data_IF_754255253466
#
_entry.id   IF_754255253466
#
_cell.length_a   1.000
_cell.length_b   1.000
_cell.length_c   1.000
_cell.angle_alpha   90.00
_cell.angle_beta   90.00
_cell.angle_gamma   90.00
#
_symmetry.space_group_name_H-M   'P 1'
#
loop_
_entity.id
_entity.type
_entity.pdbx_description
1 polymer ?
#
# COMPACT_ATOMS: atom_id res chain seq x y z
N UNK A 1 -52.12 16.67 -6.23
CA UNK A 1 -51.08 16.15 -7.40
C UNK A 1 -49.98 16.90 -7.37
N UNK A 2 -50.80 18.07 -8.46
CA UNK A 2 -49.24 19.02 -8.89
C UNK A 2 -48.04 19.57 -7.23
N UNK A 3 -48.52 19.92 -6.28
CA UNK A 3 -47.22 19.92 -5.71
C UNK A 3 -46.53 19.16 -4.98
N UNK A 4 -47.09 17.29 -5.31
CA UNK A 4 -46.16 16.42 -4.97
C UNK A 4 -45.09 16.41 -5.93
N UNK A 5 -45.73 16.63 -7.37
CA UNK A 5 -44.76 16.74 -8.43
C UNK A 5 -43.72 17.97 -8.27
N UNK A 6 -43.71 19.25 -8.06
CA UNK A 6 -42.92 20.42 -7.65
C UNK A 6 -41.65 19.60 -6.71
N UNK A 7 -42.80 19.04 -5.57
CA UNK A 7 -41.60 18.97 -4.61
C UNK A 7 -40.39 17.80 -4.91
N UNK A 8 -40.76 16.68 -5.76
CA UNK A 8 -40.04 15.90 -6.61
C UNK A 8 -39.03 16.45 -7.34
N UNK A 9 -39.46 17.38 -8.06
CA UNK A 9 -38.15 18.09 -9.32
C UNK A 9 -37.28 18.60 -8.73
N UNK A 10 -37.76 19.36 -7.49
CA UNK A 10 -36.48 20.18 -6.50
C UNK A 10 -35.98 18.90 -5.91
N UNK A 11 -35.94 18.10 -4.93
CA UNK A 11 -34.97 17.51 -4.74
C UNK A 11 -34.43 16.19 -5.76
N UNK A 12 -34.93 16.00 -7.31
CA UNK A 12 -34.53 15.66 -7.82
C UNK A 12 -33.34 16.50 -8.55
N UNK A 13 -33.75 17.66 -8.64
CA UNK A 13 -32.63 18.71 -9.32
C UNK A 13 -31.30 19.13 -8.29
N UNK A 14 -31.86 19.07 -7.00
CA UNK A 14 -30.51 18.99 -5.45
C UNK A 14 -29.95 18.20 -5.60
N UNK A 15 -30.12 16.71 -5.59
CA UNK A 15 -29.36 15.63 -5.64
C UNK A 15 -28.47 15.91 -6.74
N UNK A 16 -29.05 16.29 -8.18
CA UNK A 16 -28.04 15.43 -8.94
C UNK A 16 -26.99 16.97 -9.07
N UNK A 17 -27.51 18.34 -8.49
CA UNK A 17 -26.28 19.36 -8.57
C UNK A 17 -25.25 18.52 -7.55
N UNK A 18 -25.77 17.90 -6.19
CA UNK A 18 -24.66 17.37 -5.17
C UNK A 18 -24.02 16.58 -5.84
N UNK A 19 -24.44 15.62 -6.80
CA UNK A 19 -23.80 14.53 -7.47
C UNK A 19 -22.70 14.67 -8.11
N UNK A 20 -22.76 16.18 -9.39
CA UNK A 20 -22.17 16.70 -10.04
C UNK A 20 -21.08 17.60 -9.14
N UNK A 21 -21.53 18.13 -8.40
CA UNK A 21 -20.42 18.71 -7.69
C UNK A 21 -19.26 17.97 -6.54
N UNK A 22 -19.88 16.59 -5.99
CA UNK A 22 -19.34 15.52 -5.66
C UNK A 22 -18.51 14.80 -6.49
N UNK A 23 -18.81 14.34 -7.68
CA UNK A 23 -17.81 13.61 -8.62
C UNK A 23 -16.75 15.09 -9.21
N UNK A 24 -17.01 16.21 -9.33
CA UNK A 24 -15.77 17.43 -10.03
C UNK A 24 -14.98 17.76 -9.24
N UNK A 25 -15.45 17.91 -7.55
CA UNK A 25 -14.55 17.40 -6.62
C UNK A 25 -13.85 17.02 -6.41
N UNK A 26 -14.38 15.22 -6.27
CA UNK A 26 -13.59 14.15 -6.35
C UNK A 26 -12.52 14.24 -7.47
N UNK A 27 -12.77 14.95 -8.74
CA UNK A 27 -11.77 14.18 -10.03
C UNK A 27 -10.81 15.51 -9.22
N UNK A 28 -11.12 16.62 -9.03
CA UNK A 28 -9.88 17.91 -8.66
C UNK A 28 -9.09 17.60 -7.69
N UNK A 29 -9.80 17.05 -6.51
CA UNK A 29 -9.43 16.60 -5.28
C UNK A 29 -8.21 15.10 -5.91
N UNK A 30 -8.59 14.59 -6.08
CA UNK A 30 -7.91 13.01 -7.30
C UNK A 30 -6.71 14.26 -8.45
N UNK A 31 -6.92 14.81 -8.63
CA UNK A 31 -6.00 15.60 -9.68
C UNK A 31 -4.80 16.78 -9.39
N UNK A 32 -5.28 16.79 -7.88
CA UNK A 32 -4.33 17.86 -7.08
C UNK A 32 -3.34 16.77 -6.28
N UNK A 33 -4.20 15.83 -5.64
CA UNK A 33 -3.20 14.55 -5.58
C UNK A 33 -1.79 14.36 -6.19
N UNK A 34 -1.96 14.78 -7.69
CA UNK A 34 -1.01 14.37 -7.97
C UNK A 34 -0.20 16.10 -8.50
N UNK A 35 -0.66 17.24 -8.60
CA UNK A 35 -0.02 18.14 -8.68
C UNK A 35 1.13 18.77 -7.67
N UNK A 36 0.69 17.95 -6.52
CA UNK A 36 1.25 18.64 -4.85
C UNK A 36 2.40 17.78 -4.61
N UNK A 37 2.83 16.87 -5.59
CA UNK A 37 3.93 15.63 -5.02
C UNK A 37 4.74 16.67 -5.68
N UNK A 38 6.44 16.99 -5.48
CA UNK A 38 7.28 17.04 -6.11
C UNK A 38 7.37 15.74 -7.14
N UNK A 39 7.98 15.78 -8.33
CA UNK A 39 7.86 14.65 -9.38
C UNK A 39 8.89 13.39 -8.47
N UNK A 40 8.69 12.78 -8.22
CA UNK A 40 9.37 11.51 -7.32
C UNK A 40 10.37 11.56 -8.54
N UNK A 41 11.62 11.52 -8.75
CA UNK A 41 13.02 11.06 -9.67
C UNK A 41 12.56 9.98 -10.60
N UNK A 42 12.14 10.42 -11.68
CA UNK A 42 11.48 9.51 -12.53
C UNK A 42 12.05 7.87 -12.78
N UNK A 43 11.89 7.15 -11.91
CA UNK A 43 12.72 5.56 -12.48
C UNK A 43 13.13 5.30 -13.52
N UNK A 44 12.81 6.40 -14.96
CA UNK A 44 12.53 6.15 -16.29
C UNK A 44 13.75 7.08 -16.79
N UNK A 45 14.19 8.09 -15.41
CA UNK A 45 15.67 8.55 -15.57
C UNK A 45 16.95 7.67 -15.76
N UNK A 46 16.90 6.65 -14.30
CA UNK A 46 17.52 5.85 -14.13
C UNK A 46 18.49 4.56 -15.25
N UNK A 47 16.91 4.30 -15.93
CA UNK A 47 16.94 3.08 -16.58
C UNK A 47 16.84 3.64 -18.38
N UNK A 48 17.89 4.04 -18.76
CA UNK A 48 17.81 5.14 -20.42
C UNK A 48 18.57 3.43 -21.01
N UNK A 49 17.81 3.34 -21.97
CA UNK A 49 18.12 2.09 -22.82
C UNK A 49 17.89 0.71 -22.46
N UNK A 50 19.07 -0.03 -22.62
CA UNK A 50 18.76 -1.44 -22.65
C UNK A 50 18.46 -1.95 -21.26
N UNK A 51 18.93 -1.23 -20.28
CA UNK A 51 18.13 -1.40 -18.59
C UNK A 51 17.01 -1.34 -18.92
N UNK A 52 16.38 -0.25 -19.39
CA UNK A 52 14.72 -0.58 -19.24
C UNK A 52 14.22 -1.83 -20.07
N UNK A 53 14.58 -2.46 -21.09
CA UNK A 53 14.14 -3.39 -21.55
C UNK A 53 14.77 -4.88 -20.96
N UNK A 54 15.59 -4.86 -20.15
CA UNK A 54 15.91 -5.76 -19.15
C UNK A 54 15.37 -6.17 -17.69
N UNK A 55 14.66 -4.99 -17.50
CA UNK A 55 13.14 -4.89 -16.46
C UNK A 55 12.33 -5.13 -16.89
N UNK A 56 11.36 -4.69 -18.12
CA UNK A 56 10.61 -5.32 -18.96
C UNK A 56 10.25 -6.74 -19.30
N UNK A 57 11.99 -7.17 -19.63
CA UNK A 57 11.85 -8.83 -20.47
C UNK A 57 10.93 -9.49 -19.63
N UNK A 58 10.42 -9.91 -20.70
CA UNK A 58 9.52 -11.06 -20.17
C UNK A 58 9.80 -12.38 -19.13
N UNK A 59 11.19 -12.81 -19.37
CA UNK A 59 12.00 -13.87 -18.52
C UNK A 59 12.45 -12.97 -16.69
N UNK A 60 11.39 -12.56 -16.87
CA UNK A 60 11.56 -12.25 -15.49
C UNK A 60 10.96 -13.42 -14.77
N UNK A 61 11.36 -14.26 -13.92
CA UNK A 61 11.20 -15.15 -13.82
C UNK A 61 9.42 -15.14 -12.44
N UNK A 62 9.17 -14.56 -11.79
CA UNK A 62 8.44 -13.54 -11.46
C UNK A 62 7.18 -12.81 -12.38
N UNK A 63 6.31 -13.62 -13.43
CA UNK A 63 5.03 -12.65 -13.75
C UNK A 63 4.45 -11.86 -12.68
N UNK A 64 4.31 -10.22 -13.48
CA UNK A 64 3.17 -9.57 -12.95
C UNK A 64 2.04 -10.64 -12.11
N UNK A 65 1.25 -11.93 -12.97
CA UNK A 65 0.38 -12.41 -12.58
C UNK A 65 0.29 -13.29 -11.29
N UNK A 66 1.69 -13.98 -11.35
CA UNK A 66 2.12 -14.86 -10.08
C UNK A 66 2.64 -13.75 -9.19
N UNK A 67 2.90 -12.86 -9.28
CA UNK A 67 3.01 -12.04 -7.79
C UNK A 67 1.59 -11.62 -7.30
N UNK A 68 0.39 -11.46 -8.38
CA UNK A 68 -0.69 -10.72 -8.37
C UNK A 68 -1.60 -12.30 -6.98
N UNK A 69 -1.37 -13.31 -7.82
CA UNK A 69 -2.16 -14.61 -7.40
C UNK A 69 -1.44 -15.11 -5.63
N UNK A 70 -0.11 -15.03 -5.75
CA UNK A 70 0.25 -14.77 -4.28
C UNK A 70 -0.02 -13.89 -3.61
N UNK A 71 -0.04 -12.68 -3.81
CA UNK A 71 -1.08 -11.54 -3.07
C UNK A 71 -2.56 -12.29 -2.38
N UNK A 72 -3.68 -12.40 -3.63
CA UNK A 72 -4.80 -12.94 -3.67
C UNK A 72 -4.92 -14.33 -2.56
N UNK A 73 -3.74 -15.44 -2.95
CA UNK A 73 -4.16 -16.42 -1.56
C UNK A 73 -3.02 -15.49 -0.10
N UNK A 74 -2.55 -14.96 -0.49
CA UNK A 74 -2.29 -14.35 1.04
C UNK A 74 -3.75 -13.54 1.92
N UNK A 75 -3.99 -12.66 0.88
CA UNK A 75 -5.26 -12.22 1.43
C UNK A 75 -6.58 -13.04 1.82
N UNK A 76 -6.76 -14.12 0.94
CA UNK A 76 -8.05 -15.41 1.24
C UNK A 76 -7.42 -15.97 2.32
N UNK A 77 -5.75 -16.22 2.87
CA UNK A 77 -5.34 -17.37 4.25
C UNK A 77 -5.81 -16.29 5.25
N UNK A 78 -5.54 -14.86 5.25
CA UNK A 78 -5.75 -14.14 5.94
C UNK A 78 -7.18 -13.71 6.41
N UNK A 79 -8.25 -13.86 5.76
CA UNK A 79 -9.54 -13.77 6.24
C UNK A 79 -10.08 -15.03 6.55
N UNK A 80 -8.97 -16.36 5.99
CA UNK A 80 -9.98 -18.10 6.70
C UNK A 80 -9.25 -18.11 8.05
N UNK A 81 -8.45 -17.45 8.07
CA UNK A 81 -7.85 -17.51 10.02
C UNK A 81 -8.45 -16.40 10.41
N UNK A 82 -9.08 -15.04 10.23
CA UNK A 82 -10.05 -14.48 10.94
C UNK A 82 -11.06 -15.04 11.21
N UNK A 83 -11.59 -16.03 10.02
CA UNK A 83 -13.18 -16.67 10.49
C UNK A 83 -12.66 -17.87 11.55
N UNK A 84 -11.37 -18.52 11.21
CA UNK A 84 -11.25 -19.74 12.38
C UNK A 84 -11.09 -19.06 13.83
N UNK A 85 -10.86 -17.65 14.08
CA UNK A 85 -10.64 -17.34 15.15
C UNK A 85 -12.00 -16.37 15.79
N UNK A 86 -13.08 -16.39 14.49
CA UNK A 86 -14.03 -15.68 15.48
C UNK A 86 -14.79 -17.40 15.61
N UNK A 87 -14.77 -18.42 15.16
CA UNK A 87 -15.39 -19.60 14.92
C UNK A 87 -14.81 -20.38 16.58
N UNK A 88 -13.29 -20.18 16.74
CA UNK A 88 -12.75 -20.66 18.01
C UNK A 88 -12.42 -19.46 18.95
N UNK A 89 -12.59 -18.47 19.56
CA UNK A 89 -12.31 -17.72 20.26
C UNK A 89 -11.34 -18.09 21.31
N UNK A 90 -9.75 -17.91 21.25
CA UNK A 90 -9.07 -18.36 22.46
C UNK A 90 -8.24 -19.05 22.57
N UNK A 91 -8.72 -20.52 21.43
CA UNK A 91 -8.19 -21.30 20.92
C UNK A 91 -7.19 -21.42 19.42
N UNK A 92 -5.57 -21.36 19.82
CA UNK A 92 -4.79 -20.60 17.91
C UNK A 92 -4.41 -21.92 17.70
N UNK A 93 -4.98 -23.59 18.09
CA UNK A 93 -4.57 -24.14 17.88
C UNK A 93 -4.94 -24.55 16.75
N UNK A 94 -6.03 -24.65 16.26
CA UNK A 94 -6.45 -24.85 15.03
C UNK A 94 -6.18 -24.08 13.69
N UNK A 95 -5.72 -23.25 14.33
CA UNK A 95 -5.35 -21.91 12.95
C UNK A 95 -3.59 -22.05 12.77
N UNK A 96 -3.14 -22.36 14.01
CA UNK A 96 -1.54 -22.34 13.53
C UNK A 96 -1.22 -23.30 12.39
N UNK A 97 -1.70 -23.94 11.88
CA UNK A 97 -0.94 -24.12 10.53
C UNK A 97 -1.55 -23.75 9.34
N UNK A 98 -2.71 -22.52 9.42
CA UNK A 98 -3.33 -21.64 8.31
C UNK A 98 -1.52 -20.62 8.64
N UNK A 99 -1.71 -20.20 9.72
CA UNK A 99 -0.39 -19.13 9.95
C UNK A 99 1.13 -19.42 9.61
N UNK A 100 1.21 -20.63 10.05
CA UNK A 100 2.69 -21.43 9.03
C UNK A 100 2.43 -21.27 7.38
N UNK A 101 1.64 -21.79 6.83
CA UNK A 101 1.69 -21.63 5.34
C UNK A 101 1.00 -20.21 4.94
N UNK A 102 0.57 -19.39 5.87
CA UNK A 102 0.59 -17.89 5.68
C UNK A 102 2.05 -17.31 5.65
N UNK A 103 2.87 -17.44 6.38
CA UNK A 103 4.50 -16.93 6.64
C UNK A 103 4.91 -17.62 5.94
N UNK A 104 5.04 -18.50 5.21
CA UNK A 104 5.62 -19.61 4.05
C UNK A 104 5.59 -19.03 2.83
N UNK A 105 4.12 -18.64 2.45
CA UNK A 105 3.82 -17.56 1.29
C UNK A 105 4.37 -16.27 1.00
N UNK A 106 4.83 -15.47 2.51
CA UNK A 106 5.30 -14.58 2.36
C UNK A 106 6.55 -14.76 2.36
N UNK A 107 7.82 -15.53 3.16
CA UNK A 107 9.02 -15.66 2.90
C UNK A 107 9.06 -15.80 1.20
N UNK A 108 8.33 -16.72 0.55
CA UNK A 108 8.85 -17.03 -0.56
C UNK A 108 8.45 -15.51 -1.52
N UNK A 109 7.46 -14.85 -1.36
CA UNK A 109 7.83 -13.30 -2.00
C UNK A 109 8.70 -12.68 -1.94
N UNK A 110 9.22 -13.28 -0.13
CA UNK A 110 10.32 -11.86 -0.42
C UNK A 110 11.25 -12.33 -0.68
N UNK A 111 11.97 -13.08 -0.38
CA UNK A 111 12.94 -13.98 -1.64
C UNK A 111 12.99 -13.94 -2.95
N UNK A 112 11.85 -13.68 -3.35
CA UNK A 112 12.11 -13.77 -5.07
C UNK A 112 12.13 -12.17 -5.35
N UNK A 113 11.23 -10.98 -4.14
CA UNK A 113 11.71 -9.99 -4.83
C UNK A 113 13.35 -9.74 -4.30
N UNK A 114 13.57 -10.21 -3.53
CA UNK A 114 15.16 -9.93 -3.06
C UNK A 114 15.92 -10.11 -4.27
N UNK A 115 15.64 -11.75 -4.39
CA UNK A 115 16.61 -12.10 -6.11
C UNK A 115 16.23 -11.26 -7.09
N UNK A 116 14.99 -11.00 -7.29
CA UNK A 116 15.44 -10.13 -8.47
C UNK A 116 15.81 -8.38 -8.02
N UNK A 117 15.90 -7.51 -7.10
CA UNK A 117 16.68 -6.74 -6.89
C UNK A 117 18.06 -7.06 -7.10
N UNK A 118 18.39 -8.16 -6.37
CA UNK A 118 19.99 -8.41 -6.47
C UNK A 118 20.25 -8.53 -8.11
N UNK A 119 19.55 -9.80 -9.20
CA UNK A 119 19.37 -9.53 -10.21
C UNK A 119 19.64 -8.43 -11.00
N UNK A 120 18.97 -7.34 -10.50
CA UNK A 120 18.89 -5.79 -11.22
C UNK A 120 19.92 -5.19 -11.03
N UNK A 121 20.30 -5.09 -10.06
CA UNK A 121 21.40 -4.48 -8.98
C UNK A 121 22.53 -5.33 -9.68
N UNK A 122 23.35 -6.64 -10.48
CA UNK A 122 24.27 -7.05 -11.17
C UNK A 122 23.93 -6.98 -12.67
N UNK A 123 23.01 -6.23 -13.05
CA UNK A 123 22.86 -5.89 -14.66
C UNK A 123 23.87 -4.23 -14.67
N UNK A 124 23.28 -3.44 -13.22
CA UNK A 124 23.60 -2.18 -13.09
C UNK A 124 24.88 -1.44 -13.13
N UNK A 125 25.73 -0.13 -13.75
CA UNK A 125 26.90 0.34 -13.65
C UNK A 125 27.06 0.24 -12.12
N UNK A 126 27.93 0.89 -11.95
CA UNK A 126 28.46 1.04 -10.03
C UNK A 126 27.86 2.06 -9.97
N UNK A 127 28.33 3.18 -10.74
CA UNK A 127 27.16 4.53 -10.43
C UNK A 127 25.71 4.45 -10.33
N UNK A 128 24.83 3.86 -11.10
CA UNK A 128 23.53 3.53 -10.92
C UNK A 128 23.06 2.92 -9.83
N UNK A 129 23.95 1.78 -9.07
CA UNK A 129 23.51 0.45 -7.97
C UNK A 129 23.13 1.55 -7.60
N UNK A 130 24.07 2.76 -6.45
CA UNK A 130 23.45 3.48 -5.21
C UNK A 130 21.95 4.76 -5.68
N UNK A 131 22.05 5.01 -6.93
CA UNK A 131 20.24 5.41 -7.58
C UNK A 131 19.47 4.58 -7.60
N UNK A 132 19.69 3.34 -7.79
CA UNK A 132 18.69 2.48 -7.62
C UNK A 132 18.43 2.03 -6.30
N UNK A 133 19.39 1.46 -5.07
CA UNK A 133 18.46 0.98 -4.04
C UNK A 133 18.18 2.78 -3.23
N UNK A 134 18.53 3.97 -3.20
CA UNK A 134 17.93 4.79 -2.76
C UNK A 134 16.19 4.91 -3.81
N UNK A 135 15.73 4.79 -4.52
CA UNK A 135 14.60 4.05 -5.27
C UNK A 135 13.99 3.06 -4.21
N UNK A 136 14.54 1.93 -4.11
CA UNK A 136 14.30 0.84 -3.44
C UNK A 136 14.14 1.11 -1.84
N UNK A 137 14.62 1.52 -0.80
CA UNK A 137 14.58 2.17 0.20
C UNK A 137 13.05 3.39 0.60
N UNK A 138 13.11 4.07 -0.41
CA UNK A 138 12.16 5.09 -0.29
C UNK A 138 11.26 4.72 -1.03
N UNK A 139 10.73 3.70 -1.37
CA UNK A 139 9.61 2.77 -2.00
C UNK A 139 9.06 1.93 -0.93
N UNK A 140 9.72 1.19 -0.22
CA UNK A 140 10.18 0.15 1.38
C UNK A 140 9.28 0.93 1.57
N UNK A 141 9.61 2.56 2.18
CA UNK A 141 9.09 3.12 3.32
C UNK A 141 7.86 3.16 3.17
N UNK A 142 6.73 3.63 1.85
CA UNK A 142 5.56 3.73 1.76
C UNK A 142 4.61 2.51 2.01
N UNK A 143 4.21 2.51 2.51
CA UNK A 143 3.08 1.22 2.82
C UNK A 143 2.22 1.63 1.65
N UNK A 144 1.34 0.82 0.92
CA UNK A 144 0.35 0.48 0.60
C UNK A 144 -1.18 1.71 1.04
N UNK A 145 -1.07 2.87 0.08
CA UNK A 145 -2.04 4.40 0.35
C UNK A 145 -1.42 4.92 1.01
N UNK A 146 0.03 4.77 1.39
CA UNK A 146 0.54 5.96 2.43
C UNK A 146 1.56 6.84 0.57
N UNK A 147 1.18 7.99 0.40
CA UNK A 147 1.92 8.76 -0.03
C UNK A 147 2.62 10.29 0.70
N UNK A 148 3.59 10.18 1.42
CA UNK A 148 4.04 10.75 2.20
C UNK A 148 5.98 10.21 1.59
N UNK A 149 6.47 11.60 1.59
CA UNK A 149 8.13 11.63 1.78
C UNK A 149 8.78 10.82 3.18
N UNK A 150 9.19 10.11 3.14
CA UNK A 150 9.98 9.04 4.18
C UNK A 150 11.05 9.66 4.14
N UNK A 151 11.38 10.58 5.04
CA UNK A 151 12.39 11.70 5.80
C UNK A 151 12.28 11.50 7.30
N UNK A 152 13.46 11.05 7.58
CA UNK A 152 13.97 10.77 8.93
C UNK A 152 13.38 12.35 9.70
N UNK A 153 12.28 12.51 10.32
CA UNK A 153 12.06 13.76 11.22
C UNK A 153 10.79 14.63 11.14
N UNK A 154 10.30 14.09 9.70
CA UNK A 154 8.64 15.39 9.32
C UNK A 154 7.62 14.67 10.31
N UNK A 155 7.38 15.13 11.75
CA UNK A 155 6.21 15.06 12.80
C UNK A 155 4.95 15.16 11.28
N UNK A 156 4.30 13.97 10.98
CA UNK A 156 2.62 13.89 10.52
C UNK A 156 1.82 15.28 11.35
N UNK A 157 0.91 15.70 10.30
CA UNK A 157 0.17 16.60 10.90
C UNK A 157 -0.70 16.02 12.52
N UNK A 158 -0.43 16.50 13.56
CA UNK A 158 -0.60 16.48 14.75
C UNK A 158 -2.24 16.06 14.56
N UNK A 159 -2.61 14.62 14.38
CA UNK A 159 -3.83 13.80 15.57
C UNK A 159 -3.70 14.25 16.86
N UNK A 160 -4.75 14.35 17.02
CA UNK A 160 -4.88 14.90 18.53
C UNK A 160 -4.38 13.79 19.05
N UNK A 161 -3.32 14.40 20.11
CA UNK A 161 -2.51 13.25 21.31
C UNK A 161 -4.30 13.45 22.57
N UNK A 162 -4.56 12.56 22.32
CA UNK A 162 -5.04 12.11 23.72
C UNK A 162 -3.63 11.94 24.67
N UNK A 163 -3.72 12.71 25.75
CA UNK A 163 -2.59 12.96 26.95
C UNK A 163 -2.46 11.37 27.46
N UNK A 164 -1.13 11.42 27.65
CA UNK A 164 -1.07 9.99 28.51
C UNK A 164 -1.93 9.84 29.72
N UNK A 165 -2.59 8.86 29.25
CA UNK A 165 -2.93 8.20 30.96
C UNK A 165 -1.93 7.74 31.90
N UNK A 166 -1.85 8.68 32.90
CA UNK A 166 -1.03 7.63 33.58
C UNK A 166 -1.11 6.81 34.88
N UNK A 167 -1.61 5.44 34.17
CA UNK A 167 -1.56 4.17 34.93
C UNK A 167 -1.05 3.20 34.40
N UNK A 168 0.24 3.40 33.93
CA UNK A 168 1.55 2.26 34.33
C UNK A 168 2.43 2.43 35.06
N UNK A 169 2.74 2.47 36.34
CA UNK A 169 3.96 2.18 37.48
C UNK A 169 4.65 0.83 37.06
N UNK A 170 5.85 0.70 36.68
CA UNK A 170 6.04 -0.72 36.83
C UNK A 170 6.65 -0.89 38.71
N UNK A 171 6.39 -2.08 38.88
CA UNK A 171 6.86 -2.88 40.21
C UNK A 171 7.75 -2.14 40.50
N UNK A 172 8.69 -1.81 41.50
CA UNK A 172 10.13 -1.82 42.01
C UNK A 172 10.70 -3.12 42.17
N UNK A 173 11.89 -3.53 41.11
CA UNK A 173 12.62 -4.58 41.36
C UNK A 173 13.06 -4.53 43.02
N UNK A 174 13.20 -5.19 44.09
CA UNK A 174 13.77 -5.67 44.94
C UNK A 174 14.77 -6.95 44.71
#
# INVERSE_FOLDING_TARGET
MKSVFWKALLVFSLALNVAVAGTVGWRLWRAQQWLGAPPAPEPSALFSGEAKHALQAPDAPFSRREIQEKRSLIQQKKSEILDMIAAHPGDLTPVQQHIDELLNLQRQMETAALARISKIMAQLPEEKRQQFLAIVKNRACRGPGMMGPCEPGRKGPKGRRMGPDPLFKPPAQE
#
